data_IF_417218673936
#
_entry.id   IF_417218673936
#
_cell.length_a   1.000
_cell.length_b   1.000
_cell.length_c   1.000
_cell.angle_alpha   90.00
_cell.angle_beta   90.00
_cell.angle_gamma   90.00
#
_symmetry.space_group_name_H-M   'P 1'
#
loop_
_entity.id
_entity.type
_entity.pdbx_description
1 polymer ?
#
# COMPACT_ATOMS: atom_id res chain seq x y z
N UNK A 1 -9.47 -7.36 8.20
CA UNK A 1 -8.09 -7.42 7.64
C UNK A 1 -7.75 -6.00 7.59
N UNK A 2 -7.53 -4.91 7.94
CA UNK A 2 -7.17 -3.61 7.31
C UNK A 2 -5.86 -3.57 6.46
N UNK A 3 -6.28 -2.79 5.23
CA UNK A 3 -4.61 -2.78 4.63
C UNK A 3 -4.25 -1.42 5.28
N UNK A 4 -2.78 -1.47 4.66
CA UNK A 4 -1.98 -0.54 4.94
C UNK A 4 -2.15 0.76 3.92
N UNK A 5 -1.53 2.12 4.46
CA UNK A 5 -1.84 3.15 3.72
C UNK A 5 -0.38 3.16 2.67
N UNK A 6 -0.35 4.60 2.01
CA UNK A 6 0.60 4.82 0.85
C UNK A 6 1.75 4.98 1.66
N UNK A 7 3.02 4.12 1.71
CA UNK A 7 4.40 4.92 1.70
C UNK A 7 4.76 5.85 1.62
N UNK A 8 5.04 6.50 0.46
CA UNK A 8 5.39 7.95 0.27
C UNK A 8 4.50 8.79 -0.48
N UNK A 9 3.32 9.02 0.73
CA UNK A 9 2.28 9.79 0.93
C UNK A 9 2.57 11.67 -0.29
N UNK A 10 3.90 11.67 0.34
CA UNK A 10 4.10 12.59 -0.44
C UNK A 10 3.92 13.49 -1.99
N UNK A 11 4.55 12.01 -2.53
CA UNK A 11 4.81 11.73 -4.00
C UNK A 11 2.92 11.37 -4.47
N UNK A 12 2.50 11.05 -3.54
CA UNK A 12 0.74 11.09 -4.41
C UNK A 12 -0.57 12.49 -4.16
N UNK A 13 0.33 13.34 -3.63
CA UNK A 13 -0.41 14.56 -3.09
C UNK A 13 -0.09 15.35 -4.94
N UNK A 14 -1.47 15.57 -5.20
CA UNK A 14 -1.35 16.40 -6.44
C UNK A 14 -0.36 17.56 -6.34
N UNK A 15 -0.18 18.18 -7.90
CA UNK A 15 0.95 19.75 -7.49
C UNK A 15 -0.24 20.36 -7.40
N UNK A 16 0.42 21.70 -6.47
CA UNK A 16 -0.75 22.64 -6.39
C UNK A 16 -0.44 23.58 -7.64
N UNK A 17 -1.68 24.11 -7.89
CA UNK A 17 -1.75 25.09 -9.00
C UNK A 17 -2.61 26.06 -8.82
N UNK A 18 -2.12 27.46 -8.78
CA UNK A 18 -2.67 28.65 -8.50
C UNK A 18 -3.98 28.88 -9.33
N UNK A 19 -5.26 29.33 -8.90
CA UNK A 19 -6.15 29.73 -9.67
C UNK A 19 -6.94 28.88 -10.64
N UNK A 20 -6.66 27.50 -10.14
CA UNK A 20 -8.16 26.48 -10.81
C UNK A 20 -9.42 26.73 -10.12
N UNK A 21 -10.17 27.44 -10.93
CA UNK A 21 -11.50 27.79 -10.38
C UNK A 21 -12.63 26.85 -11.55
N UNK A 22 -11.92 25.91 -11.39
CA UNK A 22 -12.69 24.69 -12.57
C UNK A 22 -13.15 23.75 -11.26
N UNK A 23 -14.13 22.83 -11.87
CA UNK A 23 -15.42 21.74 -11.20
C UNK A 23 -13.90 21.21 -9.95
N UNK A 24 -14.15 21.46 -8.79
CA UNK A 24 -13.93 21.11 -7.67
C UNK A 24 -13.69 19.83 -7.67
N UNK A 25 -12.59 19.14 -8.17
CA UNK A 25 -12.27 17.75 -7.73
C UNK A 25 -12.47 17.12 -6.49
N UNK A 26 -13.15 16.25 -6.25
CA UNK A 26 -12.69 15.51 -4.67
C UNK A 26 -11.83 15.93 -4.11
N UNK A 27 -11.31 16.01 -2.85
CA UNK A 27 -9.90 15.38 -2.64
C UNK A 27 -9.44 14.37 -2.66
N UNK A 28 -7.97 13.88 -2.63
CA UNK A 28 -7.49 12.94 -2.93
C UNK A 28 -7.56 12.48 -1.34
N UNK A 29 -7.44 10.74 -0.93
CA UNK A 29 -7.26 10.81 0.47
C UNK A 29 -6.05 11.09 0.80
N UNK A 30 -5.09 11.32 0.43
CA UNK A 30 -3.94 11.96 1.04
C UNK A 30 -3.93 13.69 1.55
N UNK A 31 -4.87 14.05 0.74
CA UNK A 31 -5.21 15.90 0.91
C UNK A 31 -6.09 16.00 2.08
N UNK A 32 -7.05 14.60 2.37
CA UNK A 32 -8.14 14.69 3.51
C UNK A 32 -7.32 14.21 4.73
N UNK A 33 -6.34 13.53 4.41
CA UNK A 33 -5.50 13.18 5.60
C UNK A 33 -4.72 14.26 6.25
N UNK A 34 -4.29 15.14 5.51
CA UNK A 34 -3.24 16.71 5.65
C UNK A 34 -4.40 17.99 5.94
N UNK A 35 -5.52 17.33 6.20
CA UNK A 35 -6.25 18.58 6.43
C UNK A 35 -7.20 19.21 5.35
N UNK A 36 -7.28 18.77 4.25
CA UNK A 36 -7.88 19.10 2.78
C UNK A 36 -6.78 19.83 1.82
N UNK A 37 -7.53 20.23 0.50
CA UNK A 37 -6.56 20.41 -0.48
C UNK A 37 -6.07 22.17 -0.05
N UNK A 38 -4.41 21.79 -0.44
CA UNK A 38 -3.78 23.27 -0.44
C UNK A 38 -4.19 24.43 -0.92
N UNK A 39 -4.75 25.56 -0.17
CA UNK A 39 -5.70 26.93 -0.77
C UNK A 39 -3.89 27.90 -1.46
N UNK A 40 -3.41 27.60 -0.74
CA UNK A 40 -1.64 28.48 -0.88
C UNK A 40 -0.53 28.13 -1.22
N UNK A 41 0.28 28.22 -1.69
CA UNK A 41 1.91 27.86 -2.04
C UNK A 41 2.50 27.76 -0.78
N UNK A 42 2.09 28.37 0.67
CA UNK A 42 2.54 28.13 1.74
C UNK A 42 1.82 26.79 2.17
N UNK A 43 1.00 26.78 2.50
CA UNK A 43 0.34 25.85 3.34
C UNK A 43 0.37 24.32 2.05
N UNK A 44 0.99 24.72 0.91
CA UNK A 44 0.98 23.43 -0.18
C UNK A 44 2.62 22.76 0.39
N UNK A 45 3.53 23.70 0.84
CA UNK A 45 5.28 23.04 1.50
C UNK A 45 4.95 22.91 2.57
N UNK A 46 4.14 23.44 3.52
CA UNK A 46 3.44 22.61 4.76
C UNK A 46 3.50 21.04 4.90
N UNK A 47 2.13 20.97 3.93
CA UNK A 47 1.50 19.62 3.53
C UNK A 47 2.72 18.98 2.93
N UNK A 48 3.71 19.16 1.68
CA UNK A 48 4.38 18.34 1.63
C UNK A 48 5.34 18.29 2.91
N UNK A 49 5.84 18.78 3.69
CA UNK A 49 6.54 18.33 5.17
C UNK A 49 5.70 17.35 5.90
N UNK A 50 4.79 17.45 5.97
CA UNK A 50 3.92 17.22 6.88
C UNK A 50 3.58 15.40 6.23
N UNK A 51 3.73 15.15 4.99
CA UNK A 51 3.01 13.70 4.00
C UNK A 51 4.64 13.50 4.39
N UNK A 52 5.85 13.82 4.37
CA UNK A 52 6.92 13.45 3.86
C UNK A 52 7.14 13.02 6.06
N UNK A 53 6.60 13.53 6.34
CA UNK A 53 6.82 13.26 8.45
C UNK A 53 5.96 12.29 8.89
N UNK A 54 4.87 12.11 8.39
CA UNK A 54 3.93 10.74 7.84
C UNK A 54 4.18 9.58 6.89
N UNK A 55 5.42 9.56 6.14
CA UNK A 55 5.33 8.97 5.11
C UNK A 55 6.00 7.59 5.53
N UNK A 56 5.62 6.34 6.28
CA UNK A 56 6.58 4.81 5.98
C UNK A 56 7.86 5.07 5.77
N UNK A 57 8.43 5.38 4.79
CA UNK A 57 9.54 4.66 4.29
C UNK A 57 10.20 5.67 4.86
N UNK A 58 10.09 7.25 5.52
CA UNK A 58 10.86 7.64 5.97
C UNK A 58 10.77 7.43 7.52
N UNK A 59 10.14 6.53 8.15
CA UNK A 59 10.09 6.06 10.16
C UNK A 59 11.44 5.41 10.21
N UNK A 60 11.32 5.55 11.46
CA UNK A 60 12.64 4.63 11.90
C UNK A 60 11.84 3.08 11.96
N UNK A 61 12.68 2.54 10.93
CA UNK A 61 12.32 0.85 11.07
C UNK A 61 13.77 0.27 11.16
N UNK A 62 14.13 0.55 12.30
CA UNK A 62 15.44 -0.03 12.74
C UNK A 62 15.41 -1.68 13.43
N UNK A 63 13.77 -1.62 14.05
CA UNK A 63 13.53 -2.97 14.82
C UNK A 63 11.73 -3.36 14.09
N UNK A 64 11.80 -3.27 13.09
CA UNK A 64 10.60 -3.54 12.40
C UNK A 64 10.74 -4.74 12.05
N UNK A 65 8.76 -6.02 12.57
CA UNK A 65 9.51 -6.87 12.65
C UNK A 65 9.52 -7.89 10.97
N UNK A 66 9.49 -8.87 10.71
CA UNK A 66 9.17 -9.52 9.66
C UNK A 66 8.30 -8.91 8.36
N UNK A 67 7.98 -8.49 7.37
CA UNK A 67 7.25 -7.63 6.74
C UNK A 67 6.25 -8.91 5.00
N UNK A 68 5.54 -9.19 5.81
CA UNK A 68 4.92 -10.20 4.33
C UNK A 68 3.81 -8.61 3.78
N UNK A 69 4.05 -7.96 2.62
CA UNK A 69 3.03 -7.14 1.70
C UNK A 69 3.32 -7.78 1.02
N UNK A 70 1.77 -7.62 0.17
CA UNK A 70 1.09 -8.14 -0.80
C UNK A 70 0.22 -6.86 -1.07
N UNK A 71 0.58 -6.78 -2.27
CA UNK A 71 -0.21 -5.72 -3.40
C UNK A 71 -0.76 -6.43 -4.77
N UNK A 72 -2.10 -5.45 -5.33
CA UNK A 72 -2.42 -6.30 -6.44
C UNK A 72 -2.09 -5.03 -7.56
N UNK A 73 -1.87 -5.65 -8.75
CA UNK A 73 -1.02 -4.50 -10.55
C UNK A 73 -2.12 -3.93 -10.41
N UNK A 74 -3.56 -4.13 -10.29
CA UNK A 74 -4.59 -3.52 -11.08
C UNK A 74 -5.10 -2.44 -9.97
N UNK A 75 -4.35 -2.52 -8.52
CA UNK A 75 -4.77 -1.22 -7.54
C UNK A 75 -4.83 0.09 -8.28
N UNK A 76 -5.54 1.16 -8.76
CA UNK A 76 -5.88 2.28 -9.33
C UNK A 76 -5.93 3.15 -8.04
N UNK A 77 -6.30 2.64 -6.60
CA UNK A 77 -6.23 3.82 -5.77
C UNK A 77 -5.05 4.21 -5.24
N UNK A 78 -3.96 3.22 -4.84
CA UNK A 78 -2.63 3.25 -4.22
C UNK A 78 -1.69 2.24 -5.54
N UNK A 79 -1.06 3.06 -6.29
CA UNK A 79 0.04 2.42 -6.82
C UNK A 79 0.92 1.25 -6.11
N UNK A 80 0.94 0.52 -6.58
CA UNK A 80 2.08 -0.90 -6.30
C UNK A 80 3.51 -0.74 -6.01
N UNK A 81 3.62 0.54 -6.34
CA UNK A 81 5.27 1.26 -6.39
C UNK A 81 4.93 1.90 -4.89
N UNK A 82 4.14 1.90 -4.24
CA UNK A 82 3.83 2.33 -2.73
C UNK A 82 4.63 1.10 -2.14
N UNK A 83 3.75 0.13 -2.34
CA UNK A 83 4.68 -1.43 -1.71
C UNK A 83 6.18 -1.53 -2.31
N UNK A 84 6.46 -1.57 -3.17
CA UNK A 84 8.14 -1.79 -3.81
C UNK A 84 8.74 -0.67 -2.98
N UNK A 85 8.74 0.75 -3.16
CA UNK A 85 9.29 1.82 -2.44
C UNK A 85 9.35 1.36 -0.76
N UNK A 86 8.42 0.99 0.07
CA UNK A 86 8.07 0.41 1.55
C UNK A 86 9.25 -1.04 1.48
N UNK A 87 9.09 -1.94 0.47
CA UNK A 87 9.78 -2.93 0.75
C UNK A 87 11.34 -2.69 0.74
N UNK A 88 11.96 -2.30 -0.55
CA UNK A 88 13.09 -1.52 -0.61
C UNK A 88 13.56 -0.72 0.65
N UNK A 89 13.33 -0.11 0.99
CA UNK A 89 13.49 0.51 2.90
C UNK A 89 13.77 -0.27 3.63
N UNK A 90 12.66 -1.28 3.63
CA UNK A 90 12.94 -2.40 4.59
C UNK A 90 14.10 -3.28 4.50
N UNK A 91 13.96 -3.57 3.28
CA UNK A 91 15.83 -4.63 2.80
C UNK A 91 16.66 -3.06 2.64
N UNK A 92 16.24 -1.82 2.66
CA UNK A 92 17.61 -1.29 2.50
C UNK A 92 18.09 -0.64 4.60
N UNK A 93 17.67 -1.04 5.05
CA UNK A 93 17.69 -1.22 6.58
C UNK A 93 17.81 -2.61 7.06
N UNK A 94 18.22 -3.24 6.78
CA UNK A 94 18.79 -4.81 6.72
C UNK A 94 17.38 -5.92 7.38
N UNK A 95 16.37 -5.00 6.80
CA UNK A 95 15.05 -5.55 7.52
C UNK A 95 14.24 -6.84 6.89
N UNK A 96 13.66 -7.85 7.23
CA UNK A 96 12.94 -9.21 6.52
C UNK A 96 12.08 -9.07 5.98
N UNK A 97 12.10 -8.71 5.06
CA UNK A 97 10.47 -8.40 3.78
C UNK A 97 10.06 -9.17 2.71
N UNK A 98 9.62 -9.58 2.85
CA UNK A 98 8.75 -10.54 1.06
C UNK A 98 7.76 -9.22 0.70
N UNK A 99 7.84 -9.34 -0.40
CA UNK A 99 6.99 -8.35 -1.38
C UNK A 99 5.87 -9.60 -2.51
N UNK A 100 4.95 -9.65 -2.17
CA UNK A 100 4.05 -10.34 -3.59
C UNK A 100 3.19 -9.45 -4.15
N UNK A 101 3.31 -9.25 -5.50
CA UNK A 101 2.53 -8.10 -6.42
C UNK A 101 1.65 -9.66 -7.52
N UNK A 102 0.35 -9.23 -6.98
CA UNK A 102 -0.33 -10.35 -7.80
C UNK A 102 -1.10 -9.50 -8.78
N UNK A 103 -1.01 -10.15 -9.82
CA UNK A 103 -1.59 -10.10 -11.13
C UNK A 103 -3.04 -9.71 -11.15
N UNK A 104 -3.41 -8.32 -11.98
CA UNK A 104 -5.03 -7.61 -12.47
C UNK A 104 -5.35 -7.66 -10.59
N UNK A 105 -4.89 -8.04 -9.76
CA UNK A 105 -6.05 -7.24 -8.37
C UNK A 105 -5.96 -6.13 -7.70
N UNK A 106 -7.39 -5.75 -7.64
CA UNK A 106 -7.50 -4.01 -7.13
C UNK A 106 -7.46 -3.99 -5.66
N UNK A 107 -8.02 -2.96 -5.75
CA UNK A 107 -7.66 -2.17 -4.07
C UNK A 107 -8.58 -2.92 -3.82
N UNK A 108 -8.28 -3.34 -1.51
CA UNK A 108 -8.89 -4.26 -0.59
C UNK A 108 -9.51 -5.46 -1.67
N UNK A 109 -8.57 -5.96 -2.28
CA UNK A 109 -8.46 -7.71 -2.58
C UNK A 109 -8.76 -8.76 -1.34
N UNK A 110 -8.04 -8.12 -0.15
CA UNK A 110 -8.11 -9.15 0.93
C UNK A 110 -9.49 -8.80 1.71
N UNK A 111 -9.86 -7.87 1.83
CA UNK A 111 -11.31 -7.99 2.47
C UNK A 111 -12.79 -8.94 2.07
N UNK A 112 -13.35 -9.34 3.39
CA UNK A 112 -13.99 -10.43 2.94
C UNK A 112 -15.37 -10.08 2.42
N UNK A 113 -15.80 -11.04 1.85
CA UNK A 113 -16.97 -10.80 1.17
C UNK A 113 -17.35 -9.37 0.57
N UNK A 114 -18.56 -8.99 0.43
CA UNK A 114 -18.96 -7.27 -0.20
C UNK A 114 -18.96 -5.95 1.03
N UNK A 115 -17.76 -5.53 1.29
CA UNK A 115 -17.45 -4.68 2.21
C UNK A 115 -18.15 -3.09 1.34
N UNK A 116 -19.12 -2.90 2.18
CA UNK A 116 -20.14 -1.38 2.02
C UNK A 116 -19.18 -0.41 1.31
N UNK A 117 -19.40 0.27 0.56
CA UNK A 117 -18.47 1.48 -0.67
C UNK A 117 -18.60 2.51 0.23
N UNK A 118 -16.57 2.80 -0.12
CA UNK A 118 -16.27 4.35 0.23
C UNK A 118 -16.73 5.42 -0.89
N UNK A 119 -18.49 5.65 -0.71
CA UNK A 119 -18.75 6.93 -1.45
C UNK A 119 -19.33 6.16 -3.13
N UNK A 120 -20.30 6.93 -3.58
CA UNK A 120 -21.11 6.25 -4.78
C UNK A 120 -19.64 5.84 -5.88
N UNK A 121 -19.75 4.73 -6.61
CA UNK A 121 -18.71 4.49 -7.69
C UNK A 121 -17.57 4.21 -7.30
N UNK A 122 -17.03 3.90 -5.91
CA UNK A 122 -15.64 3.12 -5.60
C UNK A 122 -15.73 1.61 -4.98
N UNK A 123 -15.53 0.95 -6.76
CA UNK A 123 -15.59 -0.24 -6.88
C UNK A 123 -13.69 -0.44 -6.27
N UNK A 124 -14.13 -1.87 -4.98
CA UNK A 124 -13.10 -2.41 -4.28
C UNK A 124 -13.45 -3.63 -4.88
N UNK A 125 -12.22 -4.23 -4.87
CA UNK A 125 -11.78 -5.77 -5.96
C UNK A 125 -12.52 -7.34 -4.22
N UNK A 126 -13.23 -6.30 -3.65
CA UNK A 126 -13.24 -7.50 -2.18
C UNK A 126 -13.69 -9.44 -2.30
N UNK A 127 -12.58 -10.09 -1.78
CA UNK A 127 -12.74 -11.11 -1.27
C UNK A 127 -12.46 -12.02 -2.53
N UNK A 128 -11.49 -11.11 -3.78
CA UNK A 128 -10.91 -11.81 -4.73
C UNK A 128 -10.09 -12.75 -4.69
N UNK A 129 -9.27 -12.97 -3.35
CA UNK A 129 -8.22 -13.81 -2.73
C UNK A 129 -8.67 -15.03 -2.60
N UNK A 130 -10.19 -14.75 -2.03
CA UNK A 130 -10.77 -16.27 -1.86
C UNK A 130 -11.40 -16.84 -3.12
N UNK A 131 -11.89 -16.03 -4.18
CA UNK A 131 -12.54 -16.67 -5.26
C UNK A 131 -11.16 -16.53 -6.05
N UNK A 132 -10.27 -16.20 -6.31
CA UNK A 132 -9.09 -16.80 -6.92
C UNK A 132 -7.62 -16.99 -6.67
N UNK A 133 -7.46 -17.98 -5.61
CA UNK A 133 -6.11 -17.81 -5.27
C UNK A 133 -5.16 -18.23 -5.78
N UNK A 134 -5.22 -18.63 -6.85
CA UNK A 134 -3.85 -19.49 -8.04
C UNK A 134 -3.71 -18.39 -9.02
N UNK A 135 -4.27 -17.14 -8.71
CA UNK A 135 -3.71 -15.61 -9.79
C UNK A 135 -2.16 -15.90 -9.43
N UNK A 136 -1.14 -15.40 -10.78
CA UNK A 136 -0.16 -15.16 -10.72
C UNK A 136 0.82 -13.91 -9.87
N UNK A 137 1.59 -14.40 -9.25
CA UNK A 137 2.25 -13.30 -8.69
C UNK A 137 3.92 -13.24 -9.14
N UNK A 138 4.38 -12.16 -8.95
CA UNK A 138 5.28 -11.96 -8.91
C UNK A 138 6.26 -11.71 -7.51
N UNK A 139 7.36 -11.96 -6.76
CA UNK A 139 7.69 -11.92 -5.47
C UNK A 139 9.14 -11.39 -5.42
N UNK A 140 9.66 -10.84 -4.38
CA UNK A 140 10.98 -9.90 -4.05
C UNK A 140 11.00 -10.27 -2.46
N UNK A 141 11.86 -10.48 -2.47
CA UNK A 141 12.87 -11.20 -0.89
C UNK A 141 13.79 -10.37 -0.46
N UNK A 142 13.96 -9.84 0.76
CA UNK A 142 14.95 -9.82 1.26
C UNK A 142 16.04 -10.45 1.25
N UNK A 143 17.50 -9.96 1.65
CA UNK A 143 18.44 -11.46 1.20
C UNK A 143 18.53 -12.18 2.59
N UNK A 144 18.70 -13.66 2.19
CA UNK A 144 18.54 -14.30 3.86
C UNK A 144 17.24 -15.09 4.42
N UNK A 145 15.84 -14.26 3.52
CA UNK A 145 14.37 -14.33 4.01
C UNK A 145 14.35 -15.98 4.42
N UNK A 146 14.44 -15.81 5.55
CA UNK A 146 13.43 -17.40 6.05
C UNK A 146 12.29 -17.94 5.41
N UNK A 147 11.10 -16.96 4.73
CA UNK A 147 9.86 -17.22 4.17
C UNK A 147 10.07 -17.74 2.63
N UNK A 148 10.17 -19.68 2.92
CA UNK A 148 9.77 -20.33 1.21
C UNK A 148 8.79 -19.82 0.32
N UNK A 149 8.79 -19.40 -0.65
CA UNK A 149 7.90 -19.19 -1.36
C UNK A 149 7.56 -20.44 -2.48
N UNK A 150 8.66 -21.34 -2.38
CA UNK A 150 8.45 -22.85 -3.63
C UNK A 150 7.15 -23.45 -3.79
N UNK A 151 6.15 -23.15 -4.68
CA UNK A 151 4.96 -23.76 -4.52
C UNK A 151 3.60 -23.48 -3.94
N UNK A 152 4.01 -22.09 -3.30
CA UNK A 152 2.49 -21.29 -2.52
C UNK A 152 2.35 -20.96 -3.96
N UNK A 153 0.84 -20.68 -3.96
CA UNK A 153 -0.73 -19.19 -4.40
C UNK A 153 -0.23 -18.59 -3.31
N UNK A 154 -0.51 -17.36 -3.94
CA UNK A 154 -1.08 -15.95 -3.53
C UNK A 154 -2.46 -16.00 -2.37
N UNK A 155 -2.25 -16.59 -1.80
CA UNK A 155 -3.75 -16.80 -0.68
C UNK A 155 -3.66 -16.58 0.52
N UNK A 156 -4.29 -17.41 1.47
CA UNK A 156 -4.92 -17.35 2.92
C UNK A 156 -3.75 -17.73 3.55
N UNK A 157 -3.22 -19.59 2.95
CA UNK A 157 -2.28 -20.26 3.14
C UNK A 157 -0.87 -19.68 3.40
N UNK A 158 -0.42 -19.09 2.55
CA UNK A 158 0.92 -18.45 2.52
C UNK A 158 0.72 -17.57 3.69
N UNK A 159 -0.53 -16.46 3.72
CA UNK A 159 -0.34 -15.63 5.29
C UNK A 159 -0.75 -15.92 6.36
N UNK A 160 -0.93 -17.83 6.24
CA UNK A 160 -0.83 -18.15 7.80
C UNK A 160 0.77 -18.81 7.94
N UNK A 161 1.01 -19.83 6.93
CA UNK A 161 2.77 -19.97 6.60
C UNK A 161 3.16 -18.61 7.11
N UNK A 162 3.52 -17.93 7.04
CA UNK A 162 4.36 -16.41 7.13
C UNK A 162 3.89 -15.98 8.67
N UNK A 163 2.87 -16.00 9.01
CA UNK A 163 2.82 -16.14 10.69
C UNK A 163 3.38 -17.11 11.70
N UNK A 164 3.23 -18.61 11.06
CA UNK A 164 3.83 -19.62 11.92
C UNK A 164 5.38 -19.75 11.33
N UNK A 165 5.62 -19.09 10.80
CA UNK A 165 7.43 -18.79 10.77
C UNK A 165 7.54 -17.88 12.00
N UNK A 166 6.95 -17.08 11.48
CA UNK A 166 7.37 -15.91 12.70
C UNK A 166 6.92 -15.62 14.32
N UNK A 167 6.13 -15.95 14.65
CA UNK A 167 5.39 -16.21 15.84
C UNK A 167 5.01 -17.42 16.59
N UNK A 168 5.38 -18.56 15.50
CA UNK A 168 5.30 -19.93 16.19
C UNK A 168 6.35 -20.41 17.19
#
# INVERSE_FOLDING_TARGET
>A
MEGYGPAEIEKLLPAFRAGEAGEAKPPTPEQDLLGGPATTPENYTLQLSQAQAASPVHQDATHAPPFLIMHGTGDTMVPETQSVALHSQLVHLGRQSTLILIEGFGHGFLNPGNVTELGPGVRLDNGRLEREPHTGFTAQQSPENPFELEGLAADHEMIKQFFNLHLG
#
